data_IF_582027972087
#
_entry.id   IF_582027972087
#
_cell.length_a   1.000
_cell.length_b   1.000
_cell.length_c   1.000
_cell.angle_alpha   90.00
_cell.angle_beta   90.00
_cell.angle_gamma   90.00
#
_symmetry.space_group_name_H-M   'P 1'
#
loop_
_entity.id
_entity.type
_entity.pdbx_description
1 polymer ?
#
# COMPACT_ATOMS: atom_id res chain seq x y z
N UNK A 1 30.60 20.98 -2.02
CA UNK A 1 28.97 21.34 -1.76
C UNK A 1 28.88 22.50 -1.08
N UNK A 2 28.67 23.43 -1.79
CA UNK A 2 28.40 25.52 -1.04
C UNK A 2 27.93 24.98 0.24
N UNK A 3 28.46 26.32 1.16
CA UNK A 3 27.85 26.34 2.70
C UNK A 3 26.63 26.97 2.34
N UNK A 4 25.67 27.33 1.25
CA UNK A 4 24.40 27.51 0.94
C UNK A 4 23.39 25.84 1.08
N UNK A 5 24.12 25.11 0.30
CA UNK A 5 23.61 24.01 0.52
C UNK A 5 23.97 22.98 1.35
N UNK A 6 24.98 22.84 2.47
CA UNK A 6 25.11 22.96 3.61
C UNK A 6 23.93 23.31 5.13
N UNK A 7 23.75 24.63 5.12
CA UNK A 7 23.05 25.33 5.13
C UNK A 7 21.51 24.38 5.28
N UNK A 8 21.15 24.57 3.77
CA UNK A 8 19.58 23.99 3.48
C UNK A 8 19.35 22.35 3.70
N UNK A 9 20.54 21.62 4.01
CA UNK A 9 20.24 20.54 4.66
C UNK A 9 20.54 20.26 6.34
N UNK A 10 20.78 21.43 7.27
CA UNK A 10 20.65 21.11 8.32
C UNK A 10 19.16 21.75 8.60
N UNK A 11 18.47 22.58 7.99
CA UNK A 11 17.46 23.07 8.09
C UNK A 11 16.78 21.98 7.82
N UNK A 12 16.43 21.38 6.98
CA UNK A 12 15.92 20.04 6.40
C UNK A 12 16.02 19.04 7.37
N UNK A 13 17.02 18.85 7.61
CA UNK A 13 16.91 18.05 9.44
C UNK A 13 16.39 18.23 10.90
N UNK A 14 16.34 19.33 10.99
CA UNK A 14 15.86 20.34 12.18
C UNK A 14 14.57 20.14 11.76
N UNK A 15 13.94 20.32 10.74
CA UNK A 15 12.01 20.27 10.45
C UNK A 15 11.93 18.94 10.05
N UNK A 16 12.13 17.95 9.99
CA UNK A 16 12.71 16.43 9.80
C UNK A 16 12.23 16.28 11.56
N UNK A 17 13.31 16.94 12.01
CA UNK A 17 13.26 15.97 13.47
C UNK A 17 11.97 16.79 14.30
N UNK A 18 11.62 17.98 14.18
CA UNK A 18 10.49 18.53 14.63
C UNK A 18 9.45 17.49 14.40
N UNK A 19 9.13 17.82 12.78
CA UNK A 19 7.63 16.93 12.50
C UNK A 19 7.88 15.36 13.02
N UNK A 20 8.86 14.70 12.90
CA UNK A 20 8.88 13.24 13.66
C UNK A 20 8.49 13.74 15.15
N UNK A 21 9.08 14.38 16.31
CA UNK A 21 8.53 14.67 17.81
C UNK A 21 7.26 15.06 17.98
N UNK A 22 7.07 15.79 16.93
CA UNK A 22 5.23 16.30 16.76
C UNK A 22 4.75 15.26 16.56
N UNK A 23 4.93 14.20 15.49
CA UNK A 23 4.05 13.48 15.31
C UNK A 23 3.93 11.71 16.24
N UNK A 24 5.37 11.98 17.04
CA UNK A 24 5.65 10.97 17.97
C UNK A 24 4.33 11.28 19.19
N UNK A 25 4.65 12.74 19.55
CA UNK A 25 3.52 12.89 20.51
C UNK A 25 2.65 13.12 19.98
N UNK A 26 1.57 13.44 18.66
CA UNK A 26 -0.06 13.06 18.52
C UNK A 26 0.22 11.64 18.31
N UNK A 27 1.23 10.91 18.34
CA UNK A 27 0.65 9.54 18.16
C UNK A 27 0.51 8.98 19.84
N UNK A 28 1.37 9.68 20.58
CA UNK A 28 1.15 9.34 22.35
C UNK A 28 0.03 9.69 23.05
N UNK A 29 -0.98 10.94 22.74
CA UNK A 29 -2.08 11.98 23.20
C UNK A 29 -3.18 11.44 22.07
N UNK A 30 -3.19 11.22 21.05
CA UNK A 30 -4.06 10.91 20.25
C UNK A 30 -4.88 9.32 20.41
N UNK A 31 -4.16 8.46 20.67
CA UNK A 31 -4.89 7.39 20.50
C UNK A 31 -3.71 6.05 21.52
N UNK A 32 -4.24 5.42 22.76
CA UNK A 32 -2.95 5.16 22.91
C UNK A 32 -3.06 3.73 22.43
N UNK A 33 -3.67 3.41 21.32
CA UNK A 33 -3.52 2.25 20.76
C UNK A 33 -3.11 1.83 19.66
N UNK A 34 -2.40 2.86 18.87
CA UNK A 34 -1.74 3.32 17.93
C UNK A 34 -0.48 2.75 17.80
N UNK A 35 0.14 2.92 18.81
CA UNK A 35 1.64 2.70 20.11
C UNK A 35 1.53 0.89 19.67
N UNK A 36 0.63 0.96 19.91
CA UNK A 36 0.37 -1.01 20.63
C UNK A 36 0.06 -1.60 19.15
N UNK A 37 -0.70 -1.58 18.26
CA UNK A 37 -0.99 -1.69 16.94
C UNK A 37 0.78 -2.10 15.80
N UNK A 38 0.84 -0.44 15.92
CA UNK A 38 2.10 -0.54 15.07
C UNK A 38 3.61 -1.55 15.62
N UNK A 39 3.21 -1.86 17.29
CA UNK A 39 4.37 -2.44 17.73
C UNK A 39 4.10 -3.96 16.94
N UNK A 40 3.16 -4.89 16.90
CA UNK A 40 2.74 -5.84 16.61
C UNK A 40 3.41 -5.89 15.30
N UNK A 41 3.89 -5.54 14.44
CA UNK A 41 4.72 -5.44 13.69
C UNK A 41 6.03 -5.97 13.64
N UNK A 42 6.01 -5.74 14.80
CA UNK A 42 7.68 -6.74 15.35
C UNK A 42 7.60 -8.18 14.94
N UNK A 43 6.28 -8.65 15.04
CA UNK A 43 6.70 -10.31 14.57
C UNK A 43 6.46 -10.48 13.07
N UNK A 44 6.79 -9.54 12.04
CA UNK A 44 6.80 -9.70 11.06
C UNK A 44 7.73 -9.71 10.60
N UNK A 45 8.53 -8.87 11.86
CA UNK A 45 10.61 -8.48 11.38
C UNK A 45 11.45 -9.73 11.25
N UNK A 46 12.12 -10.11 9.86
CA UNK A 46 12.94 -11.06 9.61
C UNK A 46 12.31 -12.52 9.70
N UNK A 47 10.63 -12.51 9.54
CA UNK A 47 10.29 -13.71 9.88
C UNK A 47 10.47 -14.87 8.34
N UNK A 48 10.63 -13.92 7.80
CA UNK A 48 10.51 -14.37 5.68
C UNK A 48 12.35 -14.19 5.36
N UNK A 49 13.14 -14.58 6.59
CA UNK A 49 15.10 -14.21 6.04
C UNK A 49 14.90 -15.23 5.22
N UNK A 50 15.47 -14.88 3.79
CA UNK A 50 16.37 -15.49 2.92
C UNK A 50 15.06 -16.06 2.28
N UNK A 51 14.17 -16.03 2.55
CA UNK A 51 13.29 -16.28 1.08
C UNK A 51 13.38 -15.24 -0.25
N UNK A 52 12.35 -15.38 -1.00
CA UNK A 52 11.99 -14.55 -2.40
C UNK A 52 10.40 -14.31 -2.33
N UNK A 53 10.19 -12.99 -2.76
CA UNK A 53 8.78 -12.85 -3.07
C UNK A 53 8.70 -11.67 -4.34
N UNK A 54 7.15 -11.89 -4.67
CA UNK A 54 6.84 -11.39 -5.77
C UNK A 54 5.90 -10.53 -5.57
N UNK A 55 5.85 -9.02 -5.92
CA UNK A 55 5.05 -7.72 -5.69
C UNK A 55 4.55 -7.64 -6.78
N UNK A 56 2.78 -7.99 -7.00
CA UNK A 56 2.32 -7.57 -8.55
C UNK A 56 1.36 -6.08 -7.90
N UNK A 57 2.02 -5.61 -8.55
CA UNK A 57 1.19 -3.93 -9.49
C UNK A 57 -0.17 -4.15 -9.80
N UNK A 58 -0.41 -2.80 -10.50
CA UNK A 58 -2.09 -2.90 -10.87
C UNK A 58 -1.90 -2.79 -12.86
N UNK A 59 -0.48 -3.07 -12.97
CA UNK A 59 -0.29 -3.14 -14.64
C UNK A 59 -0.91 -3.41 -15.69
N UNK A 60 -1.08 -3.54 -16.85
CA UNK A 60 -1.61 -3.97 -17.92
C UNK A 60 -0.81 -5.51 -18.13
N UNK A 61 0.55 -5.63 -17.87
CA UNK A 61 1.18 -6.51 -18.31
C UNK A 61 0.97 -8.05 -17.41
N UNK A 62 -0.01 -7.73 -16.26
CA UNK A 62 -0.75 -8.59 -15.49
C UNK A 62 -1.83 -9.40 -16.39
N UNK A 63 -2.36 -8.63 -17.61
CA UNK A 63 -3.42 -9.83 -17.95
C UNK A 63 -2.49 -11.30 -19.24
N UNK A 64 -1.55 -10.95 -19.16
CA UNK A 64 -0.94 -11.98 -20.18
C UNK A 64 -0.04 -12.84 -19.27
N UNK A 65 -0.12 -12.50 -17.69
CA UNK A 65 0.98 -13.52 -17.01
C UNK A 65 0.39 -14.27 -16.50
N UNK A 66 0.28 -15.99 -16.61
CA UNK A 66 0.16 -17.20 -15.66
C UNK A 66 0.48 -17.25 -14.10
N UNK A 67 -0.34 -17.20 -13.28
CA UNK A 67 -0.55 -16.99 -11.89
C UNK A 67 0.05 -18.53 -11.09
N UNK A 68 0.01 -19.47 -12.13
CA UNK A 68 0.07 -20.41 -11.82
C UNK A 68 1.56 -20.61 -11.38
N UNK A 69 2.27 -19.93 -12.04
CA UNK A 69 3.52 -20.34 -11.95
C UNK A 69 3.99 -19.25 -10.14
N UNK A 70 3.76 -18.69 -9.58
CA UNK A 70 3.05 -18.15 -8.21
C UNK A 70 3.09 -19.31 -7.28
N UNK A 71 2.18 -20.21 -7.26
CA UNK A 71 1.37 -21.11 -6.46
C UNK A 71 1.91 -21.39 -5.41
N UNK A 72 3.38 -21.59 -5.23
CA UNK A 72 4.19 -21.54 -4.05
C UNK A 72 5.22 -20.70 -3.89
N UNK A 73 4.78 -19.58 -4.06
CA UNK A 73 5.44 -18.07 -3.83
C UNK A 73 4.61 -17.38 -3.08
N UNK A 74 6.03 -16.73 -2.29
CA UNK A 74 5.36 -15.41 -1.71
C UNK A 74 4.55 -14.42 -2.47
N UNK A 75 3.77 -13.72 -2.24
CA UNK A 75 3.41 -12.84 -2.96
C UNK A 75 2.66 -11.83 -2.22
N UNK A 76 2.86 -10.39 -2.59
CA UNK A 76 2.09 -8.88 -2.44
C UNK A 76 1.49 -8.63 -3.33
N UNK A 77 0.45 -8.41 -3.19
CA UNK A 77 -0.74 -7.72 -3.80
C UNK A 77 -1.79 -6.56 -3.04
N UNK A 78 -2.18 -5.29 -4.40
CA UNK A 78 -2.17 -4.25 -3.83
C UNK A 78 -3.53 -3.55 -4.37
N UNK A 79 -4.16 -3.00 -3.22
CA UNK A 79 -5.35 -1.80 -3.83
C UNK A 79 -6.56 -2.53 -4.89
N UNK A 80 -7.16 -2.48 -5.53
CA UNK A 80 -8.13 -2.92 -6.28
C UNK A 80 -7.58 -4.46 -7.53
N UNK A 81 -6.46 -5.08 -7.27
CA UNK A 81 -6.00 -6.17 -7.51
C UNK A 81 -6.89 -7.60 -7.36
N UNK A 82 -7.37 -7.48 -6.62
CA UNK A 82 -8.57 -8.39 -5.50
C UNK A 82 -10.30 -8.22 -6.61
N UNK A 83 -9.84 -7.58 -7.66
CA UNK A 83 -11.02 -7.50 -8.48
C UNK A 83 -11.20 -8.57 -9.31
N UNK A 84 -9.82 -9.00 -9.84
CA UNK A 84 -9.68 -10.00 -10.92
C UNK A 84 -10.40 -11.50 -10.90
N UNK A 85 -10.60 -11.96 -11.91
CA UNK A 85 -11.32 -13.45 -11.54
C UNK A 85 -10.62 -14.46 -10.82
N UNK A 86 -9.13 -14.21 -11.17
CA UNK A 86 -8.27 -15.22 -11.14
C UNK A 86 -7.66 -15.00 -9.65
N UNK A 87 -7.94 -13.95 -8.96
CA UNK A 87 -7.38 -13.74 -7.75
C UNK A 87 -6.90 -14.43 -6.46
N UNK A 88 -8.27 -15.30 -6.32
CA UNK A 88 -8.35 -16.59 -5.63
C UNK A 88 -7.02 -17.87 -5.93
N UNK A 89 -7.00 -17.92 -7.45
CA UNK A 89 -5.63 -18.68 -7.39
C UNK A 89 -4.88 -18.46 -7.69
N UNK A 90 -4.32 -16.62 -7.56
CA UNK A 90 -3.16 -16.62 -6.66
C UNK A 90 -2.63 -16.98 -5.63
N UNK A 91 -3.60 -17.14 -4.39
CA UNK A 91 -3.49 -17.50 -3.17
C UNK A 91 -2.21 -16.73 -2.41
N UNK A 92 -2.49 -15.55 -2.53
CA UNK A 92 -1.60 -13.77 -2.36
C UNK A 92 -1.71 -14.52 -0.62
N UNK A 93 -0.47 -13.94 -0.31
CA UNK A 93 0.15 -13.99 1.14
C UNK A 93 0.20 -12.78 1.63
N UNK A 94 0.24 -11.52 1.07
CA UNK A 94 0.22 -10.22 1.74
C UNK A 94 -0.92 -9.07 0.62
N UNK A 95 -1.65 -8.36 1.20
CA UNK A 95 -2.48 -7.34 0.80
C UNK A 95 -2.07 -6.24 1.10
N UNK A 96 -2.21 -4.96 0.33
CA UNK A 96 -1.67 -3.57 0.22
C UNK A 96 -2.85 -2.53 0.19
N UNK A 97 -3.95 -1.41 1.65
CA UNK A 97 -4.13 -0.62 0.90
C UNK A 97 -3.14 0.31 1.25
N UNK A 98 -3.18 1.38 0.24
CA UNK A 98 -2.12 2.53 0.68
C UNK A 98 -2.69 4.01 0.36
N UNK A 99 -3.72 3.52 -0.55
CA UNK A 99 -4.22 5.02 -1.38
C UNK A 99 -5.23 5.68 -0.66
N UNK A 100 -5.01 6.64 0.19
CA UNK A 100 -6.12 7.15 0.88
C UNK A 100 -7.41 8.32 -0.10
N UNK A 101 -7.86 7.89 -1.36
CA UNK A 101 -9.07 7.22 -2.15
C UNK A 101 -9.87 6.82 -1.99
N UNK A 102 -9.05 5.44 -1.51
CA UNK A 102 -9.55 4.07 -1.06
C UNK A 102 -10.57 4.55 0.03
N UNK A 103 -10.09 4.84 1.31
CA UNK A 103 -10.88 5.71 2.34
C UNK A 103 -12.18 6.61 2.91
N UNK A 104 -11.96 7.86 1.87
CA UNK A 104 -13.03 9.01 1.50
C UNK A 104 -13.91 8.76 0.89
N UNK A 105 -14.45 7.81 1.42
CA UNK A 105 -16.10 7.16 0.43
C UNK A 105 -17.07 7.41 1.11
N UNK A 106 -18.24 8.13 0.61
CA UNK A 106 -19.83 8.11 0.62
C UNK A 106 -20.68 7.13 0.61
N UNK A 107 -20.65 6.36 1.47
CA UNK A 107 -22.10 5.01 1.32
C UNK A 107 -22.86 4.96 0.34
N UNK A 108 -23.65 6.79 0.23
CA UNK A 108 -24.62 6.90 -0.42
C UNK A 108 -24.36 6.24 -2.16
N UNK A 109 -23.02 6.24 -2.29
CA UNK A 109 -23.35 6.52 -3.96
C UNK A 109 -22.70 4.79 -4.01
N UNK A 110 -23.00 4.70 -5.48
CA UNK A 110 -22.96 3.22 -5.47
C UNK A 110 -21.25 2.96 -5.89
N UNK A 111 -20.95 3.75 -6.62
CA UNK A 111 -19.19 3.41 -6.86
C UNK A 111 -18.55 3.62 -5.46
N UNK A 112 -19.26 4.24 -4.34
CA UNK A 112 -18.07 4.39 -3.35
C UNK A 112 -18.65 2.83 -2.13
N UNK A 113 -19.36 2.56 -2.64
CA UNK A 113 -20.07 0.66 -2.12
C UNK A 113 -19.15 -0.33 -2.85
N UNK A 114 -18.45 -0.11 -3.94
CA UNK A 114 -17.95 -1.22 -4.45
C UNK A 114 -16.98 -1.24 -4.25
N UNK A 115 -16.10 -0.29 -3.93
CA UNK A 115 -14.70 -0.51 -3.16
C UNK A 115 -14.81 -1.04 -1.43
N UNK A 116 -15.62 -0.88 -1.19
CA UNK A 116 -15.68 -1.72 0.17
C UNK A 116 -15.82 -3.09 0.09
N UNK A 117 -16.88 -3.72 -0.80
CA UNK A 117 -17.29 -4.72 -1.19
C UNK A 117 -15.93 -4.83 -1.80
N UNK A 118 -15.36 -5.15 -2.48
CA UNK A 118 -13.61 -5.47 -3.15
C UNK A 118 -12.59 -5.65 -2.02
N UNK A 119 -12.84 -4.73 -0.69
CA UNK A 119 -12.09 -4.67 0.11
C UNK A 119 -12.75 -6.05 0.73
N UNK A 120 -13.92 -6.30 0.98
CA UNK A 120 -14.25 -7.30 1.82
C UNK A 120 -13.59 -8.70 1.26
N UNK A 121 -14.02 -8.66 -0.20
CA UNK A 121 -13.56 -9.77 -1.25
C UNK A 121 -12.32 -10.50 -1.07
N UNK A 122 -11.26 -9.69 -0.69
CA UNK A 122 -9.72 -9.86 -0.09
C UNK A 122 -10.32 -11.24 1.40
N UNK A 123 -11.25 -10.39 2.07
CA UNK A 123 -11.24 -11.59 3.33
C UNK A 123 -12.53 -12.99 2.66
N UNK A 124 -12.69 -12.87 1.53
CA UNK A 124 -14.09 -14.04 1.02
C UNK A 124 -13.07 -14.74 0.62
N UNK A 125 -11.60 -14.67 -0.15
CA UNK A 125 -10.43 -15.69 -0.42
C UNK A 125 -9.81 -16.88 0.49
N UNK A 126 -10.12 -18.00 0.28
CA UNK A 126 -10.15 -19.55 1.03
C UNK A 126 -8.49 -18.99 1.66
N UNK A 127 -7.68 -17.87 1.25
CA UNK A 127 -6.85 -17.45 1.51
C UNK A 127 -5.89 -17.10 2.74
N UNK A 128 -6.83 -15.93 3.05
CA UNK A 128 -7.06 -15.58 4.14
C UNK A 128 -5.69 -14.31 4.37
N UNK A 129 -5.36 -13.85 3.17
CA UNK A 129 -3.82 -12.94 3.64
C UNK A 129 -3.79 -11.65 4.15
N UNK A 130 -2.24 -11.54 5.00
CA UNK A 130 -2.24 -10.52 5.70
C UNK A 130 -2.17 -9.36 5.07
N UNK A 131 -3.22 -8.17 6.16
CA UNK A 131 -3.59 -7.38 5.09
C UNK A 131 -3.24 -5.88 5.57
N UNK A 132 -2.49 -5.10 5.36
CA UNK A 132 -1.83 -3.73 5.47
C UNK A 132 -2.72 -2.54 5.44
N UNK A 133 -3.03 -1.75 5.94
CA UNK A 133 -3.62 -0.39 6.20
C UNK A 133 -3.08 0.74 6.70
N UNK A 134 -3.15 2.04 6.68
CA UNK A 134 -2.31 2.92 6.72
C UNK A 134 -3.44 3.28 8.62
N UNK A 135 -2.39 3.47 9.56
CA UNK A 135 -3.08 3.79 10.80
C UNK A 135 -4.29 4.60 11.38
N UNK A 136 -4.09 5.68 10.31
CA UNK A 136 -5.44 6.32 10.77
C UNK A 136 -6.41 6.32 9.85
N UNK A 137 -6.69 4.94 8.88
CA UNK A 137 -7.90 4.46 8.65
C UNK A 137 -8.57 3.23 9.42
N UNK A 138 -7.78 2.92 10.63
CA UNK A 138 -8.17 2.02 11.67
C UNK A 138 -9.68 2.28 11.87
N UNK A 139 -9.84 3.51 11.78
CA UNK A 139 -11.74 3.48 12.24
C UNK A 139 -12.14 3.25 11.54
N UNK A 140 -12.46 3.31 10.10
CA UNK A 140 -12.28 2.39 9.19
C UNK A 140 -12.77 1.42 8.71
N UNK A 141 -11.36 0.44 8.88
CA UNK A 141 -11.46 -0.67 8.59
C UNK A 141 -12.35 -1.41 9.67
N UNK A 142 -12.18 -0.64 11.17
CA UNK A 142 -13.31 -1.55 12.41
C UNK A 142 -14.96 -1.54 11.42
N UNK A 143 -15.41 -0.33 11.18
CA UNK A 143 -16.61 0.32 10.85
C UNK A 143 -17.03 -0.96 9.57
N UNK A 144 -16.06 -1.25 9.52
CA UNK A 144 -16.76 -1.85 7.78
C UNK A 144 -15.94 -3.43 8.15
N UNK A 145 -15.52 -3.28 9.27
CA UNK A 145 -15.26 -4.78 9.35
C UNK A 145 -14.53 -5.89 8.81
N UNK A 146 -13.50 -4.72 7.87
CA UNK A 146 -12.67 -5.42 7.12
C UNK A 146 -10.96 -6.46 7.92
N UNK A 147 -11.49 -6.49 8.67
CA UNK A 147 -10.42 -7.10 9.88
C UNK A 147 -10.76 -8.59 10.11
N UNK A 148 -12.20 -8.61 10.11
CA UNK A 148 -13.35 -9.78 10.81
C UNK A 148 -12.01 -11.11 10.84
N UNK A 149 -11.70 -11.57 9.75
CA UNK A 149 -11.21 -13.02 9.58
C UNK A 149 -9.81 -13.41 9.06
N UNK A 150 -8.98 -11.84 8.62
CA UNK A 150 -8.08 -11.79 8.06
C UNK A 150 -7.14 -11.38 9.55
N UNK A 151 -5.43 -11.68 9.19
CA UNK A 151 -4.49 -10.85 9.99
C UNK A 151 -4.47 -9.26 9.42
N UNK A 152 -4.29 -8.14 10.30
CA UNK A 152 -4.53 -7.37 10.08
C UNK A 152 -3.58 -6.37 10.39
N UNK A 153 -2.28 -5.38 9.85
CA UNK A 153 -1.28 -5.15 10.51
C UNK A 153 -1.64 -3.59 9.93
N UNK A 154 -1.23 -2.35 10.92
CA UNK A 154 -1.12 -0.92 10.59
C UNK A 154 0.51 -0.52 10.29
N UNK A 155 0.14 0.72 9.12
CA UNK A 155 1.60 1.35 9.26
C UNK A 155 1.25 2.82 9.04
N UNK A 156 1.87 3.35 9.72
CA UNK A 156 2.20 4.87 9.79
C UNK A 156 3.33 5.00 9.09
N UNK A 157 2.88 6.59 8.07
CA UNK A 157 3.62 7.06 7.41
C UNK A 157 3.87 8.76 7.32
N UNK A 158 4.67 9.33 7.37
CA UNK A 158 4.46 10.74 6.96
C UNK A 158 6.08 11.37 6.16
N UNK A 159 5.61 12.09 5.53
CA UNK A 159 6.29 13.31 4.74
C UNK A 159 7.61 13.40 5.60
N UNK A 160 8.75 12.61 5.44
CA UNK A 160 10.01 13.13 6.16
C UNK A 160 11.25 12.89 4.90
N UNK A 161 11.40 14.11 4.46
CA UNK A 161 12.61 14.21 3.51
C UNK A 161 14.32 13.94 4.34
N UNK A 162 14.89 12.47 4.12
CA UNK A 162 16.03 12.54 4.47
C UNK A 162 16.44 12.26 3.00
N UNK A 163 17.76 13.06 2.42
CA UNK A 163 18.56 13.09 1.67
C UNK A 163 19.36 12.04 2.02
N UNK A 164 19.72 11.45 2.89
CA UNK A 164 20.56 10.81 3.75
C UNK A 164 20.20 9.39 4.59
N UNK A 165 19.11 8.49 4.07
CA UNK A 165 18.41 7.59 4.85
C UNK A 165 19.13 6.30 5.06
N UNK A 166 20.04 6.20 5.80
CA UNK A 166 20.96 5.56 6.25
C UNK A 166 20.31 4.15 7.94
N UNK A 167 19.15 4.43 7.71
CA UNK A 167 18.69 3.93 8.82
C UNK A 167 17.64 2.81 8.51
N UNK A 168 17.83 1.82 8.96
CA UNK A 168 17.04 0.56 8.64
C UNK A 168 15.26 1.62 8.60
N UNK A 169 14.79 0.61 7.70
CA UNK A 169 13.04 0.75 8.32
C UNK A 169 12.36 0.22 9.30
N UNK A 170 11.82 0.78 9.76
CA UNK A 170 11.18 -0.13 11.10
C UNK A 170 9.62 0.31 11.03
N UNK A 171 8.72 -0.68 10.47
CA UNK A 171 7.32 -0.56 10.51
C UNK A 171 6.51 -0.78 11.91
N UNK A 172 7.22 -1.17 13.24
CA UNK A 172 6.75 -0.78 14.17
C UNK A 172 7.28 1.04 14.65
N UNK A 173 7.32 1.80 14.14
CA UNK A 173 7.67 3.11 13.94
C UNK A 173 6.96 3.46 12.79
N UNK A 174 7.41 5.06 12.87
CA UNK A 174 7.21 5.88 11.89
C UNK A 174 7.96 5.28 10.84
N UNK A 175 6.97 5.49 9.36
CA UNK A 175 8.21 5.03 7.88
C UNK A 175 8.02 6.34 7.29
N UNK A 176 9.02 6.63 6.15
CA UNK A 176 8.37 7.47 5.10
C UNK A 176 7.29 7.17 4.71
N UNK A 177 6.77 8.46 3.62
CA UNK A 177 5.75 8.45 3.14
C UNK A 177 6.44 8.05 1.61
N UNK A 178 5.64 7.01 1.20
CA UNK A 178 5.82 6.56 0.10
C UNK A 178 5.17 7.42 -1.65
N UNK A 179 5.54 7.23 -2.67
CA UNK A 179 4.30 7.67 -3.39
C UNK A 179 3.42 6.93 -4.36
N UNK A 180 4.21 5.51 -4.00
CA UNK A 180 3.20 4.20 -4.88
C UNK A 180 2.80 3.26 -3.78
N UNK A 181 1.55 2.72 -3.50
CA UNK A 181 1.90 1.37 -3.20
C UNK A 181 2.84 0.51 -3.11
N UNK A 182 3.18 0.77 -4.00
CA UNK A 182 4.33 -0.63 -4.53
C UNK A 182 5.07 -0.51 -3.62
N UNK A 183 6.07 0.60 -3.33
CA UNK A 183 7.23 1.02 -2.87
C UNK A 183 6.78 0.63 -1.05
N UNK A 184 5.51 1.00 -0.28
CA UNK A 184 5.42 0.40 0.71
C UNK A 184 5.67 -1.25 0.73
N UNK A 185 4.89 -2.05 -0.20
CA UNK A 185 5.08 -3.61 -0.67
C UNK A 185 6.75 -3.67 -0.38
N UNK A 186 7.37 -3.29 -1.15
CA UNK A 186 9.18 -3.34 -1.31
C UNK A 186 9.73 -3.21 0.03
N UNK A 187 8.94 -2.03 0.88
CA UNK A 187 9.57 -1.72 1.88
C UNK A 187 9.69 -2.75 3.13
N UNK A 188 8.42 -3.47 3.22
CA UNK A 188 7.87 -4.20 4.40
C UNK A 188 8.53 -6.11 3.86
N UNK A 189 8.40 -5.69 2.50
CA UNK A 189 9.29 -7.45 2.68
C UNK A 189 10.89 -7.01 2.47
N UNK A 190 11.13 -5.91 2.37
CA UNK A 190 12.86 -5.46 2.85
C UNK A 190 12.68 -6.11 4.45
N UNK A 191 11.70 -5.03 5.49
CA UNK A 191 11.26 -5.27 6.96
C UNK A 191 11.14 -6.93 7.30
N UNK A 192 10.56 -7.50 6.38
CA UNK A 192 10.09 -8.82 6.66
C UNK A 192 11.38 -9.88 6.61
N UNK A 193 12.43 -9.16 5.74
CA UNK A 193 13.79 -9.99 5.04
C UNK A 193 13.69 -10.87 4.12
N UNK A 194 12.78 -10.66 3.44
CA UNK A 194 13.17 -11.07 2.06
C UNK A 194 13.94 -11.03 1.39
N UNK A 195 15.11 -11.67 0.69
CA UNK A 195 16.19 -11.31 -0.05
C UNK A 195 16.32 -11.24 -1.50
N UNK A 196 15.15 -11.85 -1.86
CA UNK A 196 14.68 -11.26 -3.67
C UNK A 196 13.39 -10.87 -3.39
N UNK A 197 13.34 -9.52 -4.56
CA UNK A 197 12.11 -9.12 -4.34
C UNK A 197 12.10 -8.91 -6.22
N UNK A 198 10.54 -9.49 -6.96
CA UNK A 198 10.67 -9.36 -7.98
C UNK A 198 9.20 -8.57 -8.48
N UNK A 199 9.37 -7.81 -9.15
CA UNK A 199 7.93 -6.57 -9.38
C UNK A 199 7.62 -7.32 -10.88
N UNK A 200 6.09 -6.93 -10.76
CA UNK A 200 4.93 -7.92 -11.85
C UNK A 200 4.10 -6.81 -11.87
N UNK A 201 3.82 -6.55 -12.81
CA UNK A 201 2.48 -5.63 -13.13
C UNK A 201 3.01 -4.02 -12.64
N UNK A 202 4.10 -3.83 -12.79
CA UNK A 202 4.52 -2.06 -12.44
C UNK A 202 5.31 -1.33 -13.86
N UNK A 203 4.41 -1.30 -14.51
CA UNK A 203 4.02 -0.96 -15.64
C UNK A 203 4.71 0.84 -16.15
N UNK A 204 4.18 1.14 -14.96
CA UNK A 204 4.44 2.91 -15.17
C UNK A 204 3.87 3.74 -16.87
N UNK A 205 2.85 2.68 -17.13
CA UNK A 205 1.98 3.53 -18.57
C UNK A 205 1.09 4.42 -17.96
N UNK A 206 0.74 4.56 -16.80
CA UNK A 206 -0.17 5.89 -16.39
C UNK A 206 0.40 7.02 -16.76
N UNK A 207 1.65 6.72 -16.52
CA UNK A 207 2.75 8.62 -17.06
C UNK A 207 2.40 8.53 -18.66
N UNK A 208 2.63 7.44 -19.13
CA UNK A 208 2.61 7.98 -20.82
C UNK A 208 1.08 8.45 -20.83
N UNK A 209 -0.10 7.54 -20.53
CA UNK A 209 -0.85 7.83 -20.78
C UNK A 209 -1.46 9.29 -20.53
N UNK A 210 -0.94 9.81 -19.08
CA UNK A 210 -1.06 11.14 -18.85
C UNK A 210 -0.47 11.74 -19.78
N UNK A 211 0.50 11.70 -20.43
CA UNK A 211 1.31 12.55 -21.04
C UNK A 211 0.48 12.74 -22.46
N UNK A 212 -0.14 11.65 -22.83
CA UNK A 212 -1.04 11.66 -24.11
C UNK A 212 -2.19 11.69 -24.01
N UNK A 213 -2.94 11.98 -22.35
CA UNK A 213 -4.30 12.15 -22.28
C UNK A 213 -4.23 13.73 -22.52
N UNK A 214 -4.76 14.42 -23.32
CA UNK A 214 -5.45 15.38 -23.77
C UNK A 214 -6.88 15.29 -23.34
N UNK A 215 -7.25 13.91 -23.30
CA UNK A 215 -8.79 13.28 -22.66
C UNK A 215 -8.47 11.96 -22.06
N UNK A 216 -8.73 11.52 -20.94
CA UNK A 216 -8.88 11.31 -20.65
C UNK A 216 -10.62 10.00 -20.12
N UNK A 217 -10.57 8.94 -20.90
CA UNK A 217 -11.10 8.03 -20.52
C UNK A 217 -10.47 6.57 -19.80
N UNK A 218 -10.82 6.58 -18.45
CA UNK A 218 -9.93 5.30 -18.05
C UNK A 218 -10.49 4.35 -18.52
N UNK A 219 -9.84 3.93 -19.28
CA UNK A 219 -10.01 2.58 -19.98
C UNK A 219 -9.30 1.29 -19.21
N UNK A 220 -9.67 0.15 -19.55
CA UNK A 220 -9.58 -1.30 -19.61
C UNK A 220 -8.10 -1.99 -19.41
N UNK A 221 -7.33 -0.82 -20.70
CA UNK A 221 -6.32 -1.04 -20.82
C UNK A 221 -4.69 -0.86 -19.93
N UNK A 222 -5.72 0.00 -19.20
CA UNK A 222 -4.37 0.82 -18.53
C UNK A 222 -4.31 -0.38 -17.19
N UNK A 223 -4.91 -0.83 -16.59
CA UNK A 223 -5.31 -1.61 -15.42
C UNK A 223 -5.01 -3.33 -15.86
N UNK A 224 -4.62 -3.72 -14.69
CA UNK A 224 -4.72 -5.66 -14.96
C UNK A 224 -6.09 -6.48 -14.33
N UNK A 225 -6.91 -5.32 -14.10
CA UNK A 225 -8.53 -6.10 -13.86
C UNK A 225 -9.14 -5.19 -14.65
N UNK A 226 -10.29 -5.44 -14.58
CA UNK A 226 -11.49 -5.04 -15.64
C UNK A 226 -12.08 -3.75 -14.52
N UNK A 227 -12.04 -2.65 -15.29
CA UNK A 227 -12.48 -1.29 -14.48
C UNK A 227 -14.06 -1.20 -15.05
N UNK A 228 -14.76 -1.18 -13.62
CA UNK A 228 -16.39 -1.09 -13.89
C UNK A 228 -16.73 0.54 -14.37
N UNK A 229 -18.16 0.47 -14.44
CA UNK A 229 -18.55 1.84 -14.91
C UNK A 229 -18.75 2.54 -13.76
N UNK A 230 -18.78 2.10 -12.92
CA UNK A 230 -18.89 2.82 -11.47
C UNK A 230 -17.51 3.75 -10.94
N UNK A 231 -16.34 2.90 -11.25
CA UNK A 231 -15.42 2.63 -10.77
C UNK A 231 -14.82 4.36 -12.30
N UNK A 232 -14.94 4.07 -13.44
CA UNK A 232 -14.87 5.34 -14.29
C UNK A 232 -15.32 6.35 -13.79
N UNK A 233 -16.96 6.56 -13.15
CA UNK A 233 -17.49 7.68 -12.89
C UNK A 233 -16.84 8.54 -11.56
N UNK A 234 -16.40 7.28 -10.62
CA UNK A 234 -15.44 7.67 -9.50
C UNK A 234 -14.30 8.38 -10.20
N UNK A 235 -13.38 7.77 -10.73
CA UNK A 235 -12.08 8.65 -11.27
C UNK A 235 -12.49 9.89 -12.11
N UNK A 236 -13.64 10.35 -12.16
CA UNK A 236 -14.01 11.65 -13.18
C UNK A 236 -14.46 12.41 -12.26
N UNK A 237 -14.61 12.08 -10.90
CA UNK A 237 -15.09 13.29 -10.17
C UNK A 237 -14.11 13.41 -8.83
N UNK A 238 -12.97 13.25 -9.28
CA UNK A 238 -11.82 12.98 -8.48
C UNK A 238 -10.46 13.84 -8.80
#
# INVERSE_FOLDING_TARGET
>A
MSLKKKIDRIYDICLNYREAVKTKNEMLLKEKNWKYLLQENRKLQNLYKGERCFILGNGPSLNDFDFSKLKDEYTFTVNQLSKRSDFNELKTNFHFWADSNFFDLDERKPEDRDIIDVMRNVDSSDNHPICFYPINQYNFVKKHELDKNMETHYFLSKYVFYEDYSKKIDYSSITPYFGTVVQWCITMAIYMGFKEIYLLGCDTTQLINNINAVASEVDNSSYGYEVTENEKKRYSSL
#
